data_IF_953841615597
#
_entry.id   IF_953841615597
#
_cell.length_a   1.000
_cell.length_b   1.000
_cell.length_c   1.000
_cell.angle_alpha   90.00
_cell.angle_beta   90.00
_cell.angle_gamma   90.00
#
_symmetry.space_group_name_H-M   'P 1'
#
loop_
_entity.id
_entity.type
_entity.pdbx_description
1 polymer ?
#
# COMPACT_ATOMS: atom_id res chain seq x y z
N UNK A 1 -6.73 -12.40 -6.22
CA UNK A 1 -6.62 -11.13 -7.22
C UNK A 1 -7.99 -10.17 -7.38
N UNK A 2 -8.31 -8.64 -7.58
CA UNK A 2 -9.49 -8.58 -7.81
C UNK A 2 -9.70 -7.60 -9.44
N UNK A 3 -10.37 -7.97 -10.19
CA UNK A 3 -10.83 -7.58 -11.54
C UNK A 3 -12.20 -6.89 -11.43
N UNK A 4 -12.19 -5.19 -11.97
CA UNK A 4 -13.50 -4.93 -11.82
C UNK A 4 -13.52 -3.96 -13.23
N UNK A 5 -14.55 -5.24 -13.72
CA UNK A 5 -14.84 -4.26 -15.61
C UNK A 5 -16.53 -2.98 -14.79
N UNK A 6 -15.61 -2.22 -15.46
CA UNK A 6 -16.50 -0.57 -15.08
C UNK A 6 -17.95 -0.62 -15.41
N UNK A 7 -17.66 -0.83 -16.99
CA UNK A 7 -19.20 -1.01 -17.46
C UNK A 7 -19.17 -2.65 -17.65
N UNK A 8 -19.85 -3.24 -16.70
CA UNK A 8 -21.67 -2.92 -16.36
C UNK A 8 -21.02 -3.00 -14.56
N UNK A 9 -20.51 -2.54 -14.45
CA UNK A 9 -19.84 -2.90 -12.34
C UNK A 9 -19.63 -3.95 -12.19
N UNK A 10 -18.66 -5.09 -12.91
CA UNK A 10 -18.70 -6.25 -12.04
C UNK A 10 -17.61 -6.16 -11.97
N UNK A 11 -17.25 -6.89 -10.17
CA UNK A 11 -16.24 -7.11 -9.32
C UNK A 11 -16.42 -8.59 -9.14
N UNK A 12 -15.09 -9.33 -9.81
CA UNK A 12 -14.45 -10.68 -9.97
C UNK A 12 -13.32 -10.38 -8.90
N UNK A 13 -13.83 -11.18 -7.72
CA UNK A 13 -13.34 -11.35 -6.13
C UNK A 13 -12.64 -13.20 -6.11
N UNK A 14 -11.20 -12.97 -5.82
CA UNK A 14 -10.80 -14.39 -5.62
C UNK A 14 -11.44 -15.04 -4.43
N UNK A 15 -12.17 -16.09 -4.56
CA UNK A 15 -11.80 -16.80 -2.73
C UNK A 15 -11.49 -17.32 -2.19
N UNK A 16 -10.10 -17.60 -2.41
CA UNK A 16 -9.18 -18.01 -2.16
C UNK A 16 -8.52 -16.61 -1.17
N UNK A 17 -8.39 -15.50 -1.55
CA UNK A 17 -8.23 -14.23 -0.32
C UNK A 17 -8.93 -14.22 0.67
N UNK A 18 -9.83 -15.22 0.90
CA UNK A 18 -10.66 -14.86 1.95
C UNK A 18 -10.38 -16.17 2.68
N UNK A 19 -10.55 -17.58 1.65
CA UNK A 19 -10.79 -18.35 2.21
C UNK A 19 -9.49 -19.52 1.91
N UNK A 20 -8.36 -19.25 2.58
CA UNK A 20 -7.06 -20.25 1.69
C UNK A 20 -6.85 -21.19 1.88
N UNK A 21 -7.80 -22.39 1.50
CA UNK A 21 -8.12 -23.93 1.49
C UNK A 21 -8.89 -24.12 0.68
N UNK A 22 -8.51 -25.59 0.56
CA UNK A 22 -9.00 -26.57 -0.67
C UNK A 22 -10.77 -26.35 -0.53
N UNK A 23 -11.17 -26.22 -1.45
CA UNK A 23 -12.77 -26.69 -1.92
C UNK A 23 -13.50 -27.95 -1.10
N UNK A 24 -12.40 -28.97 -1.01
CA UNK A 24 -12.97 -30.24 -0.28
C UNK A 24 -12.92 -29.77 1.22
N UNK A 25 -12.15 -29.16 1.86
CA UNK A 25 -11.99 -28.61 2.88
C UNK A 25 -12.99 -27.87 3.48
N UNK A 26 -13.43 -26.93 2.63
CA UNK A 26 -14.07 -25.99 3.09
C UNK A 26 -15.52 -26.29 3.49
N UNK A 27 -16.06 -27.32 2.83
CA UNK A 27 -16.82 -28.04 3.05
C UNK A 27 -17.60 -28.28 4.94
N UNK A 28 -15.60 -29.48 5.00
CA UNK A 28 -15.97 -29.69 6.62
C UNK A 28 -15.62 -28.37 7.49
N UNK A 29 -14.95 -27.65 7.15
CA UNK A 29 -14.88 -26.54 8.31
C UNK A 29 -16.04 -25.74 8.00
N UNK A 30 -17.42 -25.79 7.09
CA UNK A 30 -18.40 -25.14 7.26
C UNK A 30 -19.59 -26.15 8.16
N UNK A 31 -19.14 -27.76 8.73
CA UNK A 31 -20.25 -28.25 9.40
C UNK A 31 -21.07 -29.16 8.44
N UNK A 32 -21.16 -29.12 6.97
CA UNK A 32 -21.67 -29.94 6.12
C UNK A 32 -20.45 -31.17 6.12
N UNK A 33 -21.83 -32.36 5.91
CA UNK A 33 -21.50 -33.49 6.01
C UNK A 33 -21.36 -34.10 4.15
N UNK A 34 -20.19 -33.71 3.67
CA UNK A 34 -20.40 -34.37 2.14
C UNK A 34 -18.96 -34.14 1.61
N UNK A 35 -18.13 -35.21 1.09
CA UNK A 35 -17.01 -35.08 0.37
C UNK A 35 -17.00 -34.71 -1.53
N UNK A 36 -15.76 -33.65 -1.39
CA UNK A 36 -16.14 -33.33 -2.88
C UNK A 36 -16.12 -34.69 -3.67
N UNK A 37 -16.27 -35.19 -4.34
CA UNK A 37 -15.87 -36.42 -5.08
C UNK A 37 -14.42 -36.36 -6.22
N UNK A 38 -13.99 -37.49 -5.94
CA UNK A 38 -12.56 -37.42 -7.27
C UNK A 38 -13.09 -37.65 -8.49
N UNK A 39 -12.39 -36.47 -9.33
CA UNK A 39 -12.24 -36.77 -10.81
C UNK A 39 -11.37 -36.59 -11.61
N UNK A 40 -11.57 -37.88 -12.87
CA UNK A 40 -10.81 -37.47 -13.61
C UNK A 40 -9.89 -36.49 -14.04
N UNK A 41 -9.21 -35.64 -13.84
CA UNK A 41 -8.40 -34.47 -14.60
C UNK A 41 -7.89 -34.64 -15.69
N UNK A 42 -6.77 -35.67 -15.73
CA UNK A 42 -6.15 -35.77 -16.73
C UNK A 42 -6.83 -36.53 -17.86
N UNK A 43 -7.97 -37.14 -17.72
CA UNK A 43 -8.79 -37.89 -18.35
C UNK A 43 -9.36 -37.05 -19.31
N UNK A 44 -9.55 -35.46 -19.32
CA UNK A 44 -10.44 -34.69 -20.13
C UNK A 44 -9.63 -33.87 -21.45
N UNK A 45 -9.46 -34.94 -22.37
CA UNK A 45 -8.72 -34.98 -23.83
C UNK A 45 -9.88 -35.02 -24.61
N UNK A 46 -9.27 -34.34 -25.86
CA UNK A 46 -10.17 -33.78 -26.82
C UNK A 46 -11.03 -35.44 -27.49
N UNK A 47 -9.81 -36.46 -27.26
CA UNK A 47 -9.91 -37.68 -27.41
C UNK A 47 -11.11 -38.75 -26.76
N UNK A 48 -11.20 -37.97 -25.63
CA UNK A 48 -12.40 -38.54 -24.47
C UNK A 48 -13.38 -38.29 -24.01
N UNK A 49 -13.80 -37.00 -25.09
CA UNK A 49 -14.89 -36.10 -25.04
C UNK A 49 -16.63 -36.98 -24.77
N UNK A 50 -16.39 -37.74 -25.64
CA UNK A 50 -17.53 -39.08 -25.57
C UNK A 50 -17.40 -40.25 -25.41
N UNK A 51 -16.26 -40.05 -24.16
CA UNK A 51 -15.99 -41.75 -23.63
C UNK A 51 -16.76 -41.90 -22.93
N UNK A 52 -17.59 -43.35 -22.92
CA UNK A 52 -18.47 -43.81 -22.28
C UNK A 52 -17.87 -45.66 -22.06
N UNK A 53 -17.38 -46.17 -20.95
CA UNK A 53 -16.87 -47.01 -20.61
C UNK A 53 -16.40 -47.20 -19.23
N UNK A 54 -15.49 -48.45 -18.81
CA UNK A 54 -14.87 -48.28 -17.47
C UNK A 54 -14.25 -47.12 -16.89
N UNK A 55 -14.20 -46.95 -15.89
CA UNK A 55 -13.59 -45.74 -15.05
C UNK A 55 -12.20 -45.75 -14.96
N UNK A 56 -11.53 -44.27 -15.68
CA UNK A 56 -10.03 -44.57 -16.00
C UNK A 56 -9.25 -44.77 -14.86
N UNK A 57 -7.98 -45.77 -15.15
CA UNK A 57 -7.58 -45.65 -13.77
C UNK A 57 -6.32 -44.82 -14.28
N UNK A 58 -5.77 -44.15 -12.93
CA UNK A 58 -4.41 -42.96 -13.24
C UNK A 58 -4.59 -41.90 -13.19
N UNK A 59 -5.76 -41.48 -13.88
CA UNK A 59 -5.88 -39.83 -14.25
C UNK A 59 -6.50 -38.96 -13.22
N UNK A 60 -6.40 -39.11 -12.09
CA UNK A 60 -6.73 -38.55 -11.04
C UNK A 60 -5.60 -37.67 -10.01
N UNK A 61 -4.28 -37.90 -10.37
CA UNK A 61 -3.41 -37.19 -9.67
C UNK A 61 -3.02 -37.71 -8.46
N UNK A 62 -3.38 -38.62 -8.60
CA UNK A 62 -3.49 -39.61 -7.27
C UNK A 62 -1.56 -39.83 -6.54
N UNK A 63 -0.40 -39.22 -7.29
CA UNK A 63 0.87 -39.06 -6.61
C UNK A 63 1.33 -37.53 -6.59
N UNK A 64 0.53 -36.95 -6.48
CA UNK A 64 -0.04 -35.47 -6.23
C UNK A 64 -1.07 -35.32 -4.48
N UNK A 65 -1.07 -36.53 -3.99
CA UNK A 65 -1.82 -37.06 -3.25
C UNK A 65 -1.26 -37.15 -1.57
N UNK A 66 -1.95 -36.47 -0.07
CA UNK A 66 -1.17 -36.77 0.93
C UNK A 66 -1.35 -38.42 1.16
N UNK A 67 -0.38 -39.14 1.81
CA UNK A 67 -0.15 -40.66 2.06
C UNK A 67 -1.92 -40.83 2.31
N UNK A 68 -2.57 -40.20 3.34
CA UNK A 68 -4.14 -40.84 4.04
C UNK A 68 -4.60 -40.60 2.98
N UNK A 69 -4.57 -39.18 2.38
CA UNK A 69 -5.81 -38.89 0.78
C UNK A 69 -6.21 -40.25 0.05
N UNK A 70 -4.09 -40.64 -0.46
CA UNK A 70 -4.12 -41.37 -1.27
C UNK A 70 -4.79 -42.68 -0.91
N UNK A 71 -4.42 -43.38 -0.12
CA UNK A 71 -5.13 -44.47 0.81
C UNK A 71 -6.60 -44.80 0.73
N UNK A 72 -7.70 -43.51 0.68
CA UNK A 72 -8.74 -43.48 0.91
C UNK A 72 -9.21 -43.55 -0.54
N UNK A 73 -8.61 -42.63 -1.52
CA UNK A 73 -9.47 -42.68 -3.02
C UNK A 73 -8.89 -44.42 -3.62
N UNK A 74 -7.58 -45.12 -3.25
CA UNK A 74 -7.39 -46.43 -3.54
C UNK A 74 -8.46 -47.43 -2.88
N UNK A 75 -8.58 -47.15 -1.91
CA UNK A 75 -10.19 -48.00 -1.48
C UNK A 75 -11.42 -47.84 -2.14
N UNK A 76 -11.99 -46.69 -2.28
CA UNK A 76 -12.77 -45.95 -3.36
C UNK A 76 -12.88 -46.52 -4.51
N UNK A 77 -11.75 -46.21 -5.22
CA UNK A 77 -11.38 -46.40 -6.53
C UNK A 77 -11.87 -47.87 -6.78
N UNK A 78 -10.69 -49.31 -5.68
CA UNK A 78 -11.13 -50.39 -6.06
C UNK A 78 -12.79 -50.81 -6.22
N UNK A 79 -13.58 -50.08 -5.24
CA UNK A 79 -14.87 -50.44 -5.36
C UNK A 79 -16.04 -49.63 -5.85
N UNK A 80 -15.35 -48.82 -6.48
CA UNK A 80 -16.40 -48.24 -7.85
C UNK A 80 -15.58 -48.48 -9.48
N UNK A 81 -14.43 -49.38 -9.67
CA UNK A 81 -14.12 -48.88 -10.40
C UNK A 81 -14.88 -49.92 -12.39
N UNK A 82 -15.49 -50.60 -11.59
CA UNK A 82 -16.55 -51.06 -12.45
C UNK A 82 -17.72 -50.78 -13.10
N UNK A 83 -17.97 -49.85 -12.28
CA UNK A 83 -19.10 -48.61 -12.81
C UNK A 83 -18.81 -48.20 -14.14
N UNK A 84 -20.05 -47.82 -14.95
CA UNK A 84 -19.97 -46.99 -16.26
C UNK A 84 -19.51 -45.44 -15.81
N UNK A 85 -18.57 -45.14 -16.24
CA UNK A 85 -17.90 -43.84 -16.11
C UNK A 85 -18.29 -43.15 -17.89
N UNK A 86 -19.06 -42.29 -17.50
CA UNK A 86 -19.32 -40.77 -18.88
C UNK A 86 -19.27 -39.78 -18.46
N UNK A 87 -18.24 -39.21 -19.50
CA UNK A 87 -17.27 -37.71 -19.08
C UNK A 87 -18.07 -36.60 -19.19
N UNK A 88 -19.03 -36.74 -19.98
CA UNK A 88 -19.60 -35.74 -20.68
C UNK A 88 -20.75 -35.42 -19.21
N UNK A 89 -21.04 -36.76 -18.60
CA UNK A 89 -22.11 -36.65 -17.58
C UNK A 89 -21.59 -36.23 -16.03
N UNK A 90 -20.43 -36.70 -15.93
CA UNK A 90 -19.26 -36.71 -14.93
C UNK A 90 -18.84 -35.38 -14.82
N UNK A 91 -18.37 -34.81 -15.50
CA UNK A 91 -17.70 -33.67 -16.03
C UNK A 91 -18.97 -32.44 -15.44
N UNK A 92 -19.96 -32.59 -15.85
CA UNK A 92 -20.84 -31.55 -15.93
C UNK A 92 -21.50 -31.75 -14.86
N UNK A 93 -21.69 -32.72 -14.14
CA UNK A 93 -21.83 -32.88 -12.41
C UNK A 93 -20.92 -32.24 -11.63
N UNK A 94 -19.61 -32.58 -11.64
CA UNK A 94 -18.18 -32.26 -10.74
C UNK A 94 -18.23 -30.42 -10.64
N UNK A 95 -18.03 -30.06 -12.24
CA UNK A 95 -18.09 -28.35 -12.25
C UNK A 95 -19.49 -27.51 -11.54
N UNK A 96 -20.90 -28.61 -11.70
CA UNK A 96 -21.82 -28.47 -11.18
C UNK A 96 -21.50 -27.51 -9.27
N UNK A 97 -21.17 -29.54 -9.04
CA UNK A 97 -20.78 -29.53 -7.54
C UNK A 97 -19.74 -28.19 -6.96
N UNK A 98 -18.63 -28.33 -7.74
CA UNK A 98 -17.75 -26.99 -7.45
C UNK A 98 -18.58 -25.79 -7.73
N UNK A 99 -19.10 -25.35 -8.74
CA UNK A 99 -19.74 -24.20 -8.35
C UNK A 99 -20.66 -23.69 -7.31
N UNK A 100 -21.51 -24.83 -6.89
CA UNK A 100 -22.27 -24.62 -5.57
C UNK A 100 -21.78 -24.78 -4.14
N UNK A 101 -21.06 -25.81 -4.03
CA UNK A 101 -20.27 -25.63 -3.13
C UNK A 101 -19.70 -24.53 -2.79
N UNK A 102 -18.77 -23.96 -3.65
CA UNK A 102 -18.38 -22.50 -3.74
C UNK A 102 -19.10 -21.21 -3.11
N UNK A 103 -20.22 -21.71 -3.83
CA UNK A 103 -21.21 -20.67 -3.62
C UNK A 103 -22.25 -20.30 -1.99
N UNK A 104 -22.62 -21.58 -1.79
CA UNK A 104 -22.91 -21.97 -0.48
C UNK A 104 -21.87 -21.21 0.45
N UNK A 105 -20.63 -22.06 0.92
CA UNK A 105 -19.43 -21.54 1.59
C UNK A 105 -19.36 -19.84 1.02
N UNK A 106 -19.42 -19.06 0.11
CA UNK A 106 -19.49 -17.82 0.22
C UNK A 106 -20.71 -16.91 0.96
N UNK A 107 -22.01 -17.59 0.75
CA UNK A 107 -22.83 -17.22 1.34
C UNK A 107 -22.75 -16.82 2.86
N UNK A 108 -22.37 -18.33 3.54
CA UNK A 108 -22.34 -18.58 4.62
C UNK A 108 -21.40 -17.42 5.67
N UNK A 109 -20.23 -17.58 4.93
CA UNK A 109 -19.30 -16.61 5.10
C UNK A 109 -19.59 -15.23 5.60
N UNK A 110 -20.69 -14.65 4.10
CA UNK A 110 -20.74 -13.67 4.35
C UNK A 110 -21.93 -13.43 5.15
N UNK A 111 -22.78 -14.41 5.37
CA UNK A 111 -23.88 -13.98 6.33
C UNK A 111 -23.48 -13.97 8.05
N UNK A 112 -22.25 -15.04 8.26
CA UNK A 112 -21.56 -14.95 9.63
C UNK A 112 -21.29 -13.82 10.03
N UNK A 113 -20.32 -13.23 8.80
CA UNK A 113 -19.31 -11.91 9.27
C UNK A 113 -20.32 -10.89 9.54
N UNK A 114 -21.66 -11.03 8.65
CA UNK A 114 -22.24 -9.75 8.93
C UNK A 114 -23.02 -9.68 10.13
N UNK A 115 -23.32 -10.93 10.55
CA UNK A 115 -23.87 -11.60 12.15
C UNK A 115 -23.44 -11.11 12.76
N UNK A 116 -22.17 -11.66 13.04
CA UNK A 116 -20.97 -10.89 14.03
C UNK A 116 -20.05 -9.97 14.14
N UNK A 117 -20.47 -8.75 12.77
CA UNK A 117 -20.65 -7.10 13.27
C UNK A 117 -21.50 -6.22 13.32
N UNK A 118 -22.63 -7.15 13.28
CA UNK A 118 -23.69 -6.49 13.60
C UNK A 118 -23.83 -5.55 14.77
N UNK A 119 -24.10 -3.89 14.19
CA UNK A 119 -24.08 -3.44 15.34
C UNK A 119 -25.52 -1.76 15.22
N UNK A 120 -26.30 -1.85 16.42
CA UNK A 120 -27.38 -1.10 16.20
C UNK A 120 -27.01 0.53 16.28
N UNK A 121 -26.99 1.40 15.17
CA UNK A 121 -27.56 2.56 15.44
C UNK A 121 -27.87 3.50 14.88
N UNK A 122 -28.52 4.92 15.85
CA UNK A 122 -29.79 5.67 15.50
C UNK A 122 -29.13 7.44 14.90
N UNK A 123 -29.42 7.29 13.86
CA UNK A 123 -29.57 8.30 12.59
C UNK A 123 -30.35 9.33 12.39
N UNK A 124 -30.09 10.32 12.90
CA UNK A 124 -30.61 11.65 12.81
C UNK A 124 -31.50 11.96 11.33
N UNK A 125 -32.52 11.84 11.10
CA UNK A 125 -32.88 11.82 9.67
C UNK A 125 -33.76 13.92 9.45
N UNK A 126 -33.64 14.12 10.43
CA UNK A 126 -34.36 15.17 10.42
C UNK A 126 -34.59 15.85 12.05
N UNK A 127 -35.22 17.00 12.11
CA UNK A 127 -35.53 17.78 13.17
C UNK A 127 -36.69 16.45 14.02
N UNK A 128 -36.20 15.71 15.13
CA UNK A 128 -36.85 15.36 15.79
C UNK A 128 -37.43 13.84 15.43
N UNK A 129 -36.72 13.40 13.92
CA UNK A 129 -36.83 12.02 13.63
C UNK A 129 -35.28 11.15 13.27
N UNK A 130 -35.10 10.01 14.46
CA UNK A 130 -34.11 9.17 14.52
C UNK A 130 -34.88 8.26 14.24
N UNK A 131 -33.87 7.50 13.09
CA UNK A 131 -34.29 6.11 12.42
C UNK A 131 -33.01 5.16 13.23
N UNK A 132 -33.25 3.94 13.76
CA UNK A 132 -32.23 3.06 13.88
C UNK A 132 -31.96 2.35 13.04
N UNK A 133 -30.58 2.21 12.36
CA UNK A 133 -30.04 1.67 11.47
C UNK A 133 -29.21 0.49 12.06
N UNK A 134 -29.40 -0.85 10.84
CA UNK A 134 -28.60 -1.63 11.48
C UNK A 134 -27.13 -1.49 10.66
N UNK A 135 -26.15 -1.17 11.11
CA UNK A 135 -24.97 -1.17 10.66
C UNK A 135 -24.16 -2.56 10.62
N UNK A 136 -23.27 -3.18 9.75
CA UNK A 136 -22.59 -4.24 9.56
C UNK A 136 -21.86 -3.94 8.65
N UNK A 137 -20.67 -5.16 8.75
CA UNK A 137 -19.30 -5.08 7.54
C UNK A 137 -19.62 -6.43 6.74
N UNK A 138 -19.78 -5.82 5.63
CA UNK A 138 -20.19 -6.86 4.38
C UNK A 138 -18.73 -7.18 3.78
N UNK A 139 -18.28 -8.23 3.89
CA UNK A 139 -16.34 -8.71 3.87
C UNK A 139 -16.37 -8.55 2.41
N UNK A 140 -16.74 -9.11 1.08
CA UNK A 140 -17.21 -8.62 -0.15
C UNK A 140 -16.66 -7.48 -0.55
N UNK A 141 -16.94 -6.54 -0.02
CA UNK A 141 -16.33 -4.92 -0.09
C UNK A 141 -14.90 -4.65 -0.13
N UNK A 142 -14.33 -5.47 0.62
CA UNK A 142 -13.06 -5.60 0.73
C UNK A 142 -11.74 -7.15 -0.75
N UNK A 143 -11.16 -7.00 -0.21
CA UNK A 143 -9.79 -7.52 -1.39
C UNK A 143 -9.43 -8.94 -0.76
N UNK A 144 -9.29 -8.94 0.62
CA UNK A 144 -8.35 -10.21 1.34
C UNK A 144 -9.04 -10.35 2.29
N UNK A 145 -8.88 -11.24 3.58
CA UNK A 145 -8.88 -11.34 4.87
C UNK A 145 -8.73 -10.72 5.81
N UNK A 146 -7.31 -10.09 5.66
CA UNK A 146 -6.72 -9.12 6.19
C UNK A 146 -7.30 -7.77 6.60
N UNK A 147 -7.45 -7.47 5.18
CA UNK A 147 -8.71 -5.78 4.62
C UNK A 147 -10.02 -6.58 6.15
N UNK A 148 -10.58 -7.41 5.71
CA UNK A 148 -11.96 -7.73 6.64
C UNK A 148 -11.53 -7.57 8.18
N UNK A 149 -10.88 -8.55 8.14
CA UNK A 149 -9.84 -8.05 9.84
C UNK A 149 -9.78 -6.65 10.45
N UNK A 150 -8.88 -6.65 9.39
CA UNK A 150 -8.50 -4.63 9.82
C UNK A 150 -9.90 -3.67 9.97
N UNK A 151 -10.86 -3.81 9.06
CA UNK A 151 -12.24 -3.33 9.05
C UNK A 151 -12.73 -3.31 10.28
N UNK A 152 -13.26 -5.09 10.67
CA UNK A 152 -13.54 -5.43 11.61
C UNK A 152 -12.65 -4.66 13.04
N UNK A 153 -11.76 -5.04 12.92
CA UNK A 153 -10.88 -4.35 14.52
C UNK A 153 -11.17 -2.67 14.66
N UNK A 154 -11.15 -2.11 13.17
CA UNK A 154 -11.39 -0.79 13.47
C UNK A 154 -13.10 -0.11 14.05
N UNK A 155 -13.95 -0.83 13.58
CA UNK A 155 -15.38 -0.99 14.08
C UNK A 155 -16.09 -1.74 14.99
N UNK A 156 -15.61 -2.81 15.83
CA UNK A 156 -16.02 -2.89 16.57
C UNK A 156 -15.03 -3.16 17.75
N UNK A 157 -13.98 -2.66 17.61
CA UNK A 157 -12.98 -2.57 18.75
C UNK A 157 -12.30 -1.65 19.04
N UNK A 158 -12.02 -0.76 18.31
CA UNK A 158 -11.18 0.63 18.61
C UNK A 158 -12.09 1.27 18.97
N UNK A 159 -11.55 2.10 20.19
CA UNK A 159 -11.91 2.98 21.03
C UNK A 159 -11.73 4.71 19.92
N UNK A 160 -12.99 5.36 20.67
CA UNK A 160 -12.73 6.71 19.97
C UNK A 160 -11.53 7.24 20.51
N UNK A 161 -11.15 7.75 19.81
CA UNK A 161 -9.79 8.77 20.40
C UNK A 161 -8.40 7.76 19.98
N UNK A 162 -8.03 6.62 20.11
CA UNK A 162 -7.25 5.88 20.07
C UNK A 162 -6.35 5.72 19.14
N UNK A 163 -6.68 6.36 18.00
CA UNK A 163 -5.28 6.18 16.92
C UNK A 163 -4.46 7.02 17.05
N UNK A 164 -2.99 6.10 17.55
CA UNK A 164 -1.77 7.07 17.82
C UNK A 164 -1.57 8.08 16.27
N UNK A 165 -1.77 9.34 17.36
CA UNK A 165 -0.31 10.34 16.67
C UNK A 165 0.71 9.94 16.29
N UNK A 166 0.78 9.63 15.10
CA UNK A 166 1.89 9.11 14.17
C UNK A 166 3.31 9.86 14.84
N UNK A 167 4.34 9.34 15.42
CA UNK A 167 5.72 9.99 15.16
C UNK A 167 5.94 10.96 13.87
N UNK A 168 6.53 12.14 14.62
CA UNK A 168 6.78 12.98 13.02
C UNK A 168 7.49 12.31 12.33
N UNK A 169 8.37 10.84 12.47
CA UNK A 169 9.58 10.17 11.58
C UNK A 169 8.70 9.06 10.88
N UNK A 170 7.42 8.62 10.88
CA UNK A 170 5.95 7.38 10.28
C UNK A 170 7.03 6.37 10.66
N UNK A 171 7.53 5.95 11.98
CA UNK A 171 7.99 4.81 12.05
C UNK A 171 9.11 4.78 11.04
N UNK A 172 9.60 5.21 10.13
CA UNK A 172 10.40 4.98 9.11
C UNK A 172 12.25 5.40 9.64
N UNK A 173 12.83 4.77 9.90
CA UNK A 173 14.27 5.38 10.33
C UNK A 173 15.28 6.01 9.33
N UNK A 174 14.58 6.03 8.28
CA UNK A 174 14.63 7.00 6.97
C UNK A 174 13.64 8.10 7.52
N UNK A 175 14.40 8.90 7.69
CA UNK A 175 13.99 10.90 7.56
C UNK A 175 13.52 10.84 6.11
N UNK A 176 12.31 11.30 5.83
CA UNK A 176 12.43 11.60 4.39
C UNK A 176 12.90 13.75 4.47
N UNK A 177 14.16 13.23 3.78
CA UNK A 177 14.82 14.60 3.43
C UNK A 177 14.19 15.63 3.05
N UNK A 178 12.72 15.50 2.68
CA UNK A 178 11.90 16.19 1.70
C UNK A 178 10.93 16.90 2.60
N UNK A 179 10.03 17.79 2.21
CA UNK A 179 8.89 17.95 2.01
C UNK A 179 7.76 17.82 0.91
N UNK A 180 6.65 17.29 0.90
CA UNK A 180 5.88 17.63 -0.48
C UNK A 180 6.31 18.86 -0.81
N UNK A 181 6.04 20.23 -0.25
CA UNK A 181 6.08 21.21 -0.78
C UNK A 181 7.11 21.67 -0.95
N UNK A 182 8.36 21.30 -0.72
CA UNK A 182 9.81 21.73 -0.88
C UNK A 182 10.09 20.86 -2.18
N UNK A 183 9.32 20.09 -2.65
CA UNK A 183 9.79 19.85 -4.38
C UNK A 183 8.95 20.62 -5.15
N UNK A 184 7.86 20.54 -4.61
CA UNK A 184 6.59 21.43 -5.80
C UNK A 184 7.68 22.79 -6.39
N UNK A 185 8.22 23.46 -4.82
CA UNK A 185 8.32 24.45 -5.22
C UNK A 185 9.68 24.78 -5.84
N UNK A 186 10.52 23.81 -5.18
CA UNK A 186 12.24 23.30 -6.41
C UNK A 186 11.43 23.09 -7.61
N UNK A 187 10.47 22.45 -8.05
CA UNK A 187 10.02 22.10 -9.34
C UNK A 187 9.67 22.98 -9.95
N UNK A 188 9.18 24.17 -9.44
CA UNK A 188 7.96 25.36 -10.00
C UNK A 188 9.18 26.83 -10.24
N UNK A 189 10.61 27.18 -9.27
CA UNK A 189 11.13 27.72 -9.63
C UNK A 189 12.26 27.40 -10.65
N UNK A 190 12.57 25.86 -10.94
CA UNK A 190 13.13 25.23 -11.67
C UNK A 190 12.70 25.41 -13.31
N UNK A 191 11.34 25.27 -13.04
CA UNK A 191 10.44 25.76 -14.60
C UNK A 191 10.47 26.97 -14.98
N UNK A 192 10.38 28.06 -14.11
CA UNK A 192 10.28 28.93 -14.07
C UNK A 192 11.81 30.54 -14.36
N UNK A 193 12.76 29.85 -13.92
CA UNK A 193 13.79 30.46 -13.68
C UNK A 193 14.88 29.33 -14.35
N UNK A 194 14.99 28.47 -14.96
CA UNK A 194 15.79 27.94 -15.73
C UNK A 194 16.85 26.75 -14.30
N UNK A 195 16.48 27.11 -13.60
CA UNK A 195 17.65 26.37 -12.34
C UNK A 195 17.23 24.43 -12.22
N UNK A 196 18.60 24.34 -12.78
CA UNK A 196 18.90 22.56 -12.70
C UNK A 196 18.56 22.02 -12.09
N UNK A 197 17.71 21.91 -10.53
CA UNK A 197 17.52 21.49 -9.16
C UNK A 197 17.10 20.40 -8.83
N UNK A 198 17.17 19.28 -9.81
CA UNK A 198 16.49 17.90 -9.06
C UNK A 198 17.45 16.82 -10.39
N UNK A 199 18.60 17.01 -11.18
CA UNK A 199 19.14 16.03 -11.58
C UNK A 199 20.72 15.33 -11.09
N UNK A 200 20.16 14.39 -10.00
CA UNK A 200 21.25 13.79 -9.27
C UNK A 200 21.52 13.95 -8.02
N UNK A 201 20.32 14.33 -7.16
CA UNK A 201 20.42 14.54 -5.63
C UNK A 201 20.47 15.88 -5.14
N UNK A 202 20.83 15.64 -3.59
CA UNK A 202 20.86 17.04 -2.86
C UNK A 202 22.57 16.93 -2.95
N UNK A 203 22.68 18.47 -3.69
CA UNK A 203 24.37 18.93 -3.32
C UNK A 203 25.17 18.84 -1.77
N UNK A 204 26.04 18.30 -1.38
CA UNK A 204 26.70 18.27 -0.55
C UNK A 204 27.33 19.57 -0.51
N UNK A 205 27.63 20.81 0.15
CA UNK A 205 28.85 21.79 -0.18
C UNK A 205 29.29 22.03 1.48
N UNK A 206 30.67 21.40 1.48
CA UNK A 206 31.13 20.79 2.91
C UNK A 206 30.30 20.28 3.78
N UNK A 207 29.73 20.70 5.35
CA UNK A 207 29.06 19.41 6.05
C UNK A 207 27.58 19.51 5.56
N UNK A 208 26.96 20.78 4.79
CA UNK A 208 25.98 20.75 4.65
C UNK A 208 25.41 20.56 3.29
N UNK A 209 23.97 19.62 3.18
CA UNK A 209 22.96 19.45 2.10
C UNK A 209 22.08 20.68 1.73
N UNK A 210 22.21 21.19 -0.19
CA UNK A 210 21.31 22.17 -0.52
C UNK A 210 20.18 21.45 -0.63
N UNK A 211 19.00 22.02 -0.72
CA UNK A 211 17.99 22.07 -1.00
C UNK A 211 18.17 21.94 -2.89
N UNK A 212 18.80 22.66 -3.55
CA UNK A 212 18.75 22.95 -4.87
C UNK A 212 20.23 23.61 -4.96
N UNK A 213 20.86 23.82 -6.32
CA UNK A 213 21.91 24.17 -6.79
C UNK A 213 21.63 24.56 -7.91
N UNK A 214 21.84 25.34 -8.75
CA UNK A 214 22.72 26.10 -10.21
C UNK A 214 23.26 26.90 -10.39
N UNK A 215 23.75 27.04 -11.59
CA UNK A 215 24.48 27.92 -12.16
C UNK A 215 23.71 29.10 -12.92
N UNK A 216 23.83 30.44 -12.41
CA UNK A 216 23.03 31.17 -13.28
C UNK A 216 23.75 31.92 -13.80
N UNK A 217 24.02 32.28 -14.97
CA UNK A 217 24.85 33.29 -15.62
C UNK A 217 26.34 33.43 -14.86
N UNK A 218 26.43 32.03 -15.04
CA UNK A 218 28.51 32.01 -14.46
C UNK A 218 28.73 31.62 -13.03
N UNK A 219 27.22 32.16 -12.60
CA UNK A 219 27.34 32.20 -10.72
C UNK A 219 26.74 31.27 -10.03
N UNK A 220 27.06 30.35 -9.33
CA UNK A 220 26.68 29.31 -8.37
C UNK A 220 25.96 29.72 -7.27
N UNK A 221 24.80 29.52 -7.65
CA UNK A 221 23.59 29.63 -6.80
C UNK A 221 22.98 28.49 -5.93
N UNK A 222 22.92 28.83 -4.73
CA UNK A 222 22.47 27.79 -3.99
C UNK A 222 20.83 28.21 -3.52
N UNK A 223 19.73 26.78 -3.24
CA UNK A 223 18.61 27.45 -3.38
C UNK A 223 18.31 26.78 -1.94
N UNK A 224 17.72 27.44 -0.93
CA UNK A 224 16.96 26.60 0.11
C UNK A 224 15.42 26.69 0.63
N UNK A 225 14.64 25.83 1.29
CA UNK A 225 13.54 25.42 1.13
C UNK A 225 13.16 25.64 2.64
N UNK A 226 13.05 27.18 3.55
CA UNK A 226 12.54 27.33 4.98
C UNK A 226 11.19 27.10 4.99
N UNK A 227 10.76 25.73 5.59
CA UNK A 227 9.23 25.12 5.59
C UNK A 227 9.20 26.20 7.39
N UNK A 228 8.29 26.80 7.13
CA UNK A 228 7.99 27.70 8.47
C UNK A 228 8.03 26.66 9.63
N UNK A 229 6.98 25.64 10.06
CA UNK A 229 7.34 25.22 11.06
C UNK A 229 8.70 24.32 11.58
N UNK A 230 9.61 24.05 10.80
CA UNK A 230 11.30 23.74 11.05
C UNK A 230 11.86 24.92 11.26
N UNK A 231 11.62 25.63 10.52
CA UNK A 231 12.87 26.73 10.72
C UNK A 231 12.11 28.32 10.90
N UNK A 232 11.53 28.22 12.06
CA UNK A 232 10.75 29.21 12.54
C UNK A 232 10.45 30.55 12.00
N UNK A 233 9.60 30.30 11.06
CA UNK A 233 8.65 31.73 10.57
C UNK A 233 8.04 32.78 11.68
N UNK A 234 8.16 33.59 11.53
CA UNK A 234 7.75 34.92 12.91
C UNK A 234 6.67 35.32 12.48
N UNK A 235 6.13 34.85 10.76
CA UNK A 235 5.18 35.92 10.31
C UNK A 235 3.63 34.78 10.68
N UNK A 236 3.95 33.57 10.51
CA UNK A 236 2.37 32.30 10.44
C UNK A 236 2.45 32.26 12.06
N UNK A 237 3.72 31.98 13.10
CA UNK A 237 3.36 31.29 13.84
C UNK A 237 3.84 32.43 15.34
N UNK A 238 4.16 33.51 15.07
CA UNK A 238 4.22 34.62 15.97
C UNK A 238 5.10 34.02 16.95
N UNK A 239 5.68 35.18 17.63
CA UNK A 239 6.38 34.74 18.90
C UNK A 239 6.15 34.17 20.19
N UNK A 240 7.17 33.15 20.40
CA UNK A 240 7.15 32.39 21.81
C UNK A 240 6.31 30.71 21.40
N UNK A 241 5.44 30.85 19.92
CA UNK A 241 4.81 29.59 19.83
C UNK A 241 6.04 28.63 20.05
N UNK A 242 5.64 27.33 21.19
CA UNK A 242 5.95 26.22 21.44
C UNK A 242 6.23 24.89 21.36
N UNK A 243 7.22 24.48 20.07
CA UNK A 243 7.21 23.16 19.41
C UNK A 243 7.56 21.78 20.60
N UNK A 244 7.04 21.04 21.14
CA UNK A 244 7.31 19.97 22.03
C UNK A 244 8.03 19.17 20.84
N UNK A 245 7.72 18.91 19.28
CA UNK A 245 8.01 18.40 18.50
C UNK A 245 9.60 18.12 18.15
N UNK A 246 10.24 20.05 18.50
CA UNK A 246 11.29 20.71 17.85
C UNK A 246 12.77 20.92 18.88
N UNK A 247 13.15 19.71 19.57
CA UNK A 247 14.28 19.89 20.52
C UNK A 247 13.49 20.88 22.07
N UNK A 248 12.79 21.10 22.14
CA UNK A 248 12.29 22.08 23.46
C UNK A 248 12.49 23.45 22.94
N UNK A 249 12.78 23.81 22.15
CA UNK A 249 12.83 25.45 21.38
C UNK A 249 11.40 25.85 21.31
N UNK A 250 11.65 27.16 21.06
CA UNK A 250 10.83 28.34 20.41
C UNK A 250 10.77 28.53 18.82
N UNK A 251 9.80 29.23 18.44
CA UNK A 251 9.65 29.05 16.58
C UNK A 251 10.58 30.65 16.43
N UNK A 252 11.13 31.82 17.32
CA UNK A 252 12.05 32.68 17.21
C UNK A 252 13.67 31.96 17.41
N UNK A 253 13.93 31.20 18.09
CA UNK A 253 15.09 30.71 18.44
C UNK A 253 15.66 29.73 17.54
N UNK A 254 14.11 28.81 16.69
CA UNK A 254 14.61 28.16 15.32
C UNK A 254 14.80 28.86 14.45
N UNK A 255 14.14 30.28 13.91
CA UNK A 255 14.42 31.33 12.96
C UNK A 255 15.90 31.93 13.30
N UNK A 256 15.95 32.63 14.46
CA UNK A 256 17.40 33.17 14.80
C UNK A 256 19.07 32.09 14.74
N UNK A 257 18.37 30.80 14.33
CA UNK A 257 19.38 29.50 14.09
C UNK A 257 19.38 29.05 12.94
N UNK A 258 18.24 29.18 11.77
CA UNK A 258 18.48 29.21 10.76
C UNK A 258 19.03 30.35 9.72
N UNK A 259 19.14 31.68 10.44
CA UNK A 259 19.41 32.94 10.13
C UNK A 259 21.12 33.02 10.36
N UNK A 260 21.53 32.42 11.48
CA UNK A 260 22.88 32.24 11.82
C UNK A 260 23.90 31.25 11.09
N UNK A 261 23.15 30.35 10.65
CA UNK A 261 23.53 28.75 10.01
C UNK A 261 23.70 29.77 8.17
N UNK A 262 22.69 30.56 8.03
CA UNK A 262 23.20 31.21 6.53
C UNK A 262 24.03 32.42 6.04
N UNK A 263 24.56 33.10 7.15
CA UNK A 263 25.52 34.47 7.04
C UNK A 263 26.93 33.18 7.60
N UNK A 264 27.28 32.59 8.03
CA UNK A 264 28.29 31.78 8.22
C UNK A 264 29.06 30.69 7.41
N UNK A 265 28.60 30.46 6.18
CA UNK A 265 30.14 29.75 5.01
C UNK A 265 30.45 30.57 4.43
N UNK A 266 31.36 30.52 4.58
CA UNK A 266 32.43 31.46 3.84
C UNK A 266 32.50 32.54 2.80
N UNK A 267 31.51 33.85 3.89
CA UNK A 267 31.61 34.89 3.15
C UNK A 267 30.47 35.49 2.51
N UNK A 268 29.44 34.22 1.86
CA UNK A 268 28.28 34.78 1.27
C UNK A 268 27.51 36.34 1.43
N UNK A 269 27.01 37.02 0.18
CA UNK A 269 26.96 38.01 0.16
C UNK A 269 24.94 37.50 0.37
N UNK A 270 24.03 37.47 0.83
CA UNK A 270 22.67 37.55 1.30
C UNK A 270 22.40 38.60 0.12
N UNK A 271 21.79 38.18 -1.26
CA UNK A 271 20.84 39.19 -2.11
C UNK A 271 19.52 39.09 -1.52
N UNK A 272 19.23 40.19 -1.05
CA UNK A 272 17.65 40.76 -1.21
C UNK A 272 17.20 40.93 0.37
N UNK A 273 16.50 41.57 0.48
CA UNK A 273 15.86 41.92 2.18
C UNK A 273 14.27 41.04 1.53
N UNK A 274 14.73 39.94 1.62
CA UNK A 274 12.96 39.26 2.13
C UNK A 274 12.55 38.64 3.00
N UNK A 275 12.95 39.77 4.41
CA UNK A 275 12.06 39.18 5.44
C UNK A 275 10.41 38.44 5.21
N UNK A 276 10.23 39.21 4.93
CA UNK A 276 8.64 39.17 3.98
C UNK A 276 7.86 38.17 3.48
N UNK A 277 9.05 37.26 2.61
CA UNK A 277 8.01 36.14 1.87
C UNK A 277 7.96 34.60 2.33
N UNK A 278 7.17 34.17 2.38
CA UNK A 278 6.56 32.80 2.83
C UNK A 278 7.32 31.75 2.07
N UNK A 279 8.07 30.79 2.80
CA UNK A 279 8.13 29.24 2.81
C UNK A 279 9.75 29.12 2.11
N UNK A 280 10.40 29.85 1.21
CA UNK A 280 11.46 30.20 0.74
C UNK A 280 12.40 31.00 0.26
N UNK A 281 14.08 30.61 0.08
CA UNK A 281 14.62 31.70 0.31
C UNK A 281 15.96 31.28 -1.06
N UNK A 282 16.67 32.48 -1.77
CA UNK A 282 17.73 32.31 -2.54
C UNK A 282 19.04 32.99 -1.98
N UNK A 283 19.92 32.36 -1.81
CA UNK A 283 21.08 32.59 -1.36
C UNK A 283 22.22 33.05 -2.74
N UNK A 284 22.88 33.90 -2.90
CA UNK A 284 23.79 34.25 -4.05
C UNK A 284 25.31 33.92 -3.38
N UNK A 285 25.96 33.20 -4.19
CA UNK A 285 27.42 33.19 -3.53
C UNK A 285 28.85 33.88 -4.98
N UNK A 286 29.01 34.86 -4.61
CA UNK A 286 29.74 35.21 -5.15
C UNK A 286 31.61 35.20 -4.48
N UNK A 287 31.98 34.10 -4.90
CA UNK A 287 33.78 33.67 -4.89
C UNK A 287 34.71 34.91 -4.76
N UNK A 288 35.24 35.22 -4.51
CA UNK A 288 36.19 35.96 -5.03
C UNK A 288 37.85 34.85 -5.51
N UNK A 289 37.93 34.95 -6.73
CA UNK A 289 38.61 34.37 -7.52
C UNK A 289 39.50 33.84 -6.54
N UNK A 290 39.95 32.51 -6.01
CA UNK A 290 41.50 31.38 -6.16
C UNK A 290 41.34 30.52 -7.04
N UNK A 291 42.99 31.08 -7.67
CA UNK A 291 43.28 30.31 -8.56
C UNK A 291 42.92 29.02 -8.34
N UNK A 292 42.96 28.11 -9.85
CA UNK A 292 42.90 26.82 -9.79
C UNK A 292 44.84 26.28 -9.99
N UNK A 293 44.34 25.52 -9.12
CA UNK A 293 45.83 24.53 -8.91
C UNK A 293 45.71 23.04 -10.36
N UNK A 294 46.01 22.73 -11.33
CA UNK A 294 46.19 22.31 -12.27
C UNK A 294 46.96 20.49 -11.07
N UNK A 295 46.12 19.68 -11.19
CA UNK A 295 46.90 18.39 -11.22
C UNK A 295 45.96 17.26 -11.65
N UNK A 296 46.02 16.86 -13.40
CA UNK A 296 46.64 16.39 -13.68
C UNK A 296 45.78 14.55 -14.27
N UNK A 297 45.86 14.64 -15.44
CA UNK A 297 45.37 13.50 -15.95
C UNK A 297 46.00 12.14 -15.60
N UNK A 298 45.64 10.93 -15.25
CA UNK A 298 45.66 9.60 -14.78
C UNK A 298 44.75 8.39 -14.61
N UNK A 299 44.25 8.15 -16.00
CA UNK A 299 42.99 7.05 -15.99
C UNK A 299 43.58 5.38 -15.43
N UNK A 300 42.57 5.07 -15.27
CA UNK A 300 42.65 3.44 -15.35
C UNK A 300 41.17 3.10 -15.47
N UNK A 301 41.13 2.17 -16.90
CA UNK A 301 39.76 1.28 -16.79
C UNK A 301 39.72 0.24 -16.05
N UNK A 302 38.55 -0.22 -15.06
CA UNK A 302 38.33 -1.31 -14.96
C UNK A 302 37.03 -1.59 -14.60
#
# INVERSE_FOLDING_TARGET
MCVEVKAPGIHFIDSLNFMPMKLRKLLQAMGFEGCKGDFPHYFTTLENQNYVGPMPSLCYGVDSMMPREKAKFLNWYRDNRSETFDLQKELMYYCQQDVKILRWTCILYREEIMKMTETGDIVARGPGKFTEVKLCIDPFRYVTLASVCMAMYKFMFLQPNTVVLLPPNHYHGQKMRYLTPSIQWLLYTAHKENIHALRGGELQVGPYFLDGYAVVDGVRTAVEFNGCFFHGCVTCDGDNFWVSLLQDATQDRLSEKTWLCSEDPLGAQVGGDDRNRHGARRFLKQSPAASASHASEGGSVL
#
